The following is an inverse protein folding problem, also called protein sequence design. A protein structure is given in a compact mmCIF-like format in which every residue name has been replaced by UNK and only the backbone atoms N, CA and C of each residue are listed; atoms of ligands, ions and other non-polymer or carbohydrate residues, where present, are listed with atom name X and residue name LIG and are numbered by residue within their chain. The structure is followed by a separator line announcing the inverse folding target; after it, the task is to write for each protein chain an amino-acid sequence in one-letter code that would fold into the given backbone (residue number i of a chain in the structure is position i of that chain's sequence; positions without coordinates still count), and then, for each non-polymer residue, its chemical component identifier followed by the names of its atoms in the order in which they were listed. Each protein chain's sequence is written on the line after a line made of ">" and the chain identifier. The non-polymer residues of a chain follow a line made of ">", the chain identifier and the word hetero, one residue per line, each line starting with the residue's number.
data_IF_512696857134
#
_entry.id   IF_512696857134
#
_cell.length_a   1.000
_cell.length_b   1.000
_cell.length_c   1.000
_cell.angle_alpha   90.00
_cell.angle_beta   90.00
_cell.angle_gamma   90.00
#
_symmetry.space_group_name_H-M   'P 1'
#
loop_
_entity.id
_entity.type
_entity.pdbx_description
1 polymer ?
#
# COMPACT_ATOMS: atom_id res chain seq x y z
N UNK A 1 23.44 -2.11 -2.76
CA UNK A 1 22.18 -1.84 -3.55
C UNK A 1 20.96 -2.84 -2.70
N UNK A 2 19.84 -2.30 -2.71
CA UNK A 2 19.10 -3.28 -1.91
C UNK A 2 18.19 -3.86 -2.51
N UNK A 3 17.69 -5.14 -3.05
CA UNK A 3 16.61 -5.85 -3.78
C UNK A 3 15.25 -5.47 -3.69
N UNK A 4 15.38 -4.64 -3.02
CA UNK A 4 13.62 -4.21 -2.69
C UNK A 4 12.91 -4.64 -1.69
N UNK A 5 13.23 -5.71 -1.59
CA UNK A 5 12.12 -6.70 -0.31
C UNK A 5 11.87 -6.34 1.14
N UNK A 6 12.92 -5.04 1.23
CA UNK A 6 12.93 -4.49 2.74
C UNK A 6 11.37 -4.10 2.98
N UNK A 7 11.06 -3.21 2.17
CA UNK A 7 9.50 -2.65 2.28
C UNK A 7 8.70 -3.90 2.37
N UNK A 8 8.48 -4.64 1.61
CA UNK A 8 7.46 -5.64 1.69
C UNK A 8 7.74 -6.48 3.28
N UNK A 9 9.20 -6.84 3.33
CA UNK A 9 9.24 -7.40 5.15
C UNK A 9 8.97 -7.16 5.68
N UNK A 10 9.18 -5.77 5.92
CA UNK A 10 8.36 -4.76 6.54
C UNK A 10 6.95 -4.67 7.66
N UNK A 11 6.32 -4.57 6.27
CA UNK A 11 4.82 -4.50 6.08
C UNK A 11 4.01 -6.41 6.47
N UNK A 12 4.87 -7.34 5.66
CA UNK A 12 4.26 -8.34 6.36
C UNK A 12 4.43 -8.79 7.55
N UNK A 13 5.75 -8.81 8.54
CA UNK A 13 6.31 -8.68 10.04
C UNK A 13 5.08 -7.86 10.71
N UNK A 14 4.52 -6.91 10.33
CA UNK A 14 3.43 -5.57 11.05
C UNK A 14 4.65 -4.81 11.67
N UNK A 15 6.02 -4.39 11.02
CA UNK A 15 7.33 -3.66 11.36
C UNK A 15 7.20 -2.49 10.92
N UNK A 16 6.57 -2.32 9.65
CA UNK A 16 6.30 -1.08 9.09
C UNK A 16 6.06 0.17 9.99
N UNK A 17 5.40 0.81 10.91
CA UNK A 17 5.18 1.66 11.20
C UNK A 17 5.62 2.14 12.10
N UNK A 18 7.03 1.13 12.58
CA UNK A 18 8.11 1.22 13.77
C UNK A 18 9.25 1.73 12.86
N UNK A 19 9.43 1.24 12.00
CA UNK A 19 10.98 1.30 10.49
C UNK A 19 10.17 2.05 10.27
N UNK A 20 8.92 2.93 9.57
CA UNK A 20 9.21 3.78 8.23
C UNK A 20 8.81 4.89 8.78
N UNK A 21 9.41 6.27 8.84
CA UNK A 21 9.15 7.69 9.35
C UNK A 21 7.51 7.89 8.10
N UNK A 22 6.77 8.18 8.84
CA UNK A 22 5.57 8.66 7.97
C UNK A 22 4.49 7.57 7.55
N UNK A 23 4.78 6.08 8.04
CA UNK A 23 4.09 5.05 7.69
C UNK A 23 2.73 5.00 8.30
N UNK A 24 1.63 5.14 7.81
CA UNK A 24 -0.16 4.94 8.68
C UNK A 24 -0.52 3.75 8.32
N UNK A 25 -0.79 3.01 9.86
CA UNK A 25 -1.00 2.01 9.36
C UNK A 25 -2.66 1.89 9.37
N UNK A 26 -2.71 0.46 8.60
CA UNK A 26 -4.40 0.58 7.68
C UNK A 26 -4.22 1.16 6.33
N UNK A 27 -2.97 2.09 5.75
CA UNK A 27 -3.25 2.65 4.45
C UNK A 27 -1.84 1.93 4.18
N UNK A 28 -0.74 2.63 4.35
CA UNK A 28 0.51 2.42 3.58
C UNK A 28 0.96 1.04 3.40
N UNK A 29 0.19 0.06 3.90
CA UNK A 29 0.57 -1.27 3.56
C UNK A 29 0.63 -2.28 2.30
N UNK A 30 -0.38 -1.35 1.71
CA UNK A 30 -0.36 -1.52 0.10
C UNK A 30 -0.67 -0.51 -0.77
N UNK A 31 -0.53 -0.03 -2.08
CA UNK A 31 -0.14 0.61 -3.20
C UNK A 31 -1.42 1.03 -3.39
N UNK A 32 -2.16 2.17 -3.62
CA UNK A 32 -3.68 2.48 -4.17
C UNK A 32 -3.66 1.68 -5.57
N UNK A 33 -4.86 1.19 -5.62
CA UNK A 33 -5.22 1.20 -7.11
C UNK A 33 -5.51 2.10 -8.36
N UNK A 34 -4.64 2.81 -9.33
CA UNK A 34 -5.00 3.24 -10.35
C UNK A 34 -6.12 4.00 -10.39
N UNK A 35 -6.41 5.16 -10.45
CA UNK A 35 -7.74 5.79 -10.76
C UNK A 35 -8.59 5.68 -12.01
N UNK A 36 -7.62 5.83 -13.22
CA UNK A 36 -7.63 4.91 -14.33
C UNK A 36 -8.37 3.69 -14.14
N UNK A 37 -7.99 2.76 -13.82
CA UNK A 37 -8.30 1.34 -13.55
C UNK A 37 -9.75 1.02 -13.25
N UNK A 38 -10.09 2.07 -12.34
CA UNK A 38 -11.52 1.91 -11.20
C UNK A 38 -12.40 2.50 -12.32
N UNK A 39 -11.83 4.33 -13.52
CA UNK A 39 -12.77 4.17 -14.28
C UNK A 39 -12.73 3.46 -15.49
N UNK A 40 -12.09 2.93 -15.84
CA UNK A 40 -11.74 1.78 -16.68
C UNK A 40 -12.92 0.15 -16.68
N UNK A 41 -13.02 -0.33 -15.38
CA UNK A 41 -13.75 -0.75 -14.90
C UNK A 41 -15.06 -0.48 -14.27
N UNK A 42 -15.42 0.68 -14.75
CA UNK A 42 -17.40 1.01 -14.95
C UNK A 42 -17.20 1.77 -13.51
N UNK A 43 -16.24 1.74 -12.76
CA UNK A 43 -16.48 2.27 -10.92
C UNK A 43 -16.93 1.29 -10.20
N UNK A 44 -16.96 0.40 -11.12
CA UNK A 44 -17.04 -1.37 -9.75
C UNK A 44 -16.24 -1.78 -9.05
N UNK A 45 -14.96 -1.49 -9.12
CA UNK A 45 -13.90 -1.57 -8.27
C UNK A 45 -13.85 -0.32 -7.06
N UNK A 46 -13.67 -1.21 -5.89
CA UNK A 46 -13.70 -0.26 -4.71
C UNK A 46 -11.70 -0.24 -4.46
N UNK A 47 -11.72 1.23 -3.65
CA UNK A 47 -10.19 2.07 -3.54
C UNK A 47 -9.78 0.56 -2.45
N UNK A 48 -8.94 0.54 -2.40
CA UNK A 48 -7.70 -0.14 -1.08
C UNK A 48 -8.08 0.92 0.19
N UNK A 49 -8.98 0.41 2.02
CA UNK A 49 -8.73 1.04 2.80
C UNK A 49 -7.59 2.08 2.89
N UNK A 50 -8.25 3.87 3.24
CA UNK A 50 -7.27 4.70 3.53
C UNK A 50 -6.99 5.30 2.36
N UNK A 51 -7.14 5.19 0.90
CA UNK A 51 -7.23 5.92 -0.14
C UNK A 51 -8.65 6.38 -1.11
#
# INVERSE_FOLDING_TARGET
>A
MGEGHRFFDLVRTGRAAQEINGFVAGKHEVFPIPLIEIELAGNIWEQNPGY
#
